data_IF_203175130745
#
_entry.id   IF_203175130745
#
_cell.length_a   1.000
_cell.length_b   1.000
_cell.length_c   1.000
_cell.angle_alpha   90.00
_cell.angle_beta   90.00
_cell.angle_gamma   90.00
#
_symmetry.space_group_name_H-M   'P 1'
#
loop_
_entity.id
_entity.type
_entity.pdbx_description
1 polymer ?
#
# COMPACT_ATOMS: atom_id res chain seq x y z
N UNK A 1 19.18 -13.94 4.46
CA UNK A 1 18.45 -13.10 4.44
C UNK A 1 17.23 -14.07 3.78
N UNK A 2 15.41 -13.49 4.07
CA UNK A 2 14.87 -13.85 3.28
C UNK A 2 14.76 -13.91 1.68
N UNK A 3 13.79 -14.60 1.36
CA UNK A 3 13.74 -15.07 -0.17
C UNK A 3 12.54 -13.60 -0.24
N UNK A 4 11.61 -13.50 0.40
CA UNK A 4 10.78 -12.11 0.15
C UNK A 4 11.64 -10.23 0.34
N UNK A 5 12.70 -10.96 1.16
CA UNK A 5 13.41 -9.28 1.32
C UNK A 5 14.97 -9.61 -0.37
N UNK A 6 15.05 -11.00 -0.28
CA UNK A 6 15.62 -10.31 -1.96
C UNK A 6 15.30 -10.62 -3.30
N UNK A 7 13.64 -10.11 -3.11
CA UNK A 7 12.71 -10.00 -4.13
C UNK A 7 12.10 -8.77 -4.25
N UNK A 8 12.35 -7.86 -2.86
CA UNK A 8 12.32 -6.33 -2.66
C UNK A 8 13.70 -6.06 -2.96
N UNK A 9 13.50 -5.23 -4.54
CA UNK A 9 14.16 -4.32 -5.26
C UNK A 9 13.81 -3.12 -5.62
N UNK A 10 12.63 -2.26 -5.41
CA UNK A 10 12.71 -1.19 -5.68
C UNK A 10 11.67 -0.34 -4.96
N UNK A 11 11.61 1.11 -4.69
CA UNK A 11 11.23 1.87 -3.56
C UNK A 11 10.14 2.49 -4.42
N UNK A 12 9.11 2.68 -3.21
CA UNK A 12 7.71 2.85 -3.26
C UNK A 12 7.38 4.23 -1.86
N UNK A 13 6.33 4.97 -2.53
CA UNK A 13 5.72 6.16 -1.52
C UNK A 13 4.74 5.45 -0.84
N UNK A 14 4.43 5.59 0.51
CA UNK A 14 3.21 5.11 1.28
C UNK A 14 2.74 6.06 1.74
N UNK A 15 1.41 6.69 1.87
CA UNK A 15 0.53 7.57 2.30
C UNK A 15 0.00 6.70 3.00
N UNK A 16 0.02 6.58 4.64
CA UNK A 16 -1.11 5.84 5.26
C UNK A 16 -2.23 6.81 5.58
N UNK A 17 -3.13 5.75 6.01
CA UNK A 17 -3.75 6.95 6.23
C UNK A 17 -3.95 8.02 7.74
N UNK A 18 -4.19 8.62 7.89
CA UNK A 18 -4.03 9.54 8.64
C UNK A 18 -5.04 8.87 10.08
N UNK A 19 -4.83 9.11 11.56
CA UNK A 19 -5.09 8.47 12.53
C UNK A 19 -4.75 6.30 12.51
N UNK A 20 -4.00 5.99 11.77
CA UNK A 20 -3.69 5.07 11.52
C UNK A 20 -2.90 4.48 12.84
N UNK A 21 -2.00 5.13 13.27
CA UNK A 21 -1.57 5.16 14.42
C UNK A 21 -2.42 4.72 15.92
N UNK A 22 -3.78 5.28 15.79
CA UNK A 22 -4.86 5.28 16.75
C UNK A 22 -5.65 4.24 16.55
N UNK A 23 -5.45 3.51 15.71
CA UNK A 23 -6.61 2.46 15.46
C UNK A 23 -7.55 3.19 14.44
N UNK A 24 -8.17 4.77 14.65
CA UNK A 24 -9.34 5.13 13.99
C UNK A 24 -8.85 6.00 12.85
N UNK A 25 -9.46 5.72 11.82
CA UNK A 25 -9.31 6.83 10.33
C UNK A 25 -9.68 8.12 10.67
N UNK A 26 -8.88 9.13 10.28
CA UNK A 26 -9.46 10.43 10.24
C UNK A 26 -10.41 10.97 9.09
N UNK A 27 -11.22 12.12 9.45
CA UNK A 27 -11.72 12.27 8.32
C UNK A 27 -11.75 13.89 7.90
N UNK A 28 -11.85 14.06 6.66
CA UNK A 28 -12.24 15.82 7.04
C UNK A 28 -13.45 16.75 7.62
N UNK A 29 -13.62 17.74 7.15
CA UNK A 29 -15.12 18.58 7.62
C UNK A 29 -16.42 18.06 6.40
N UNK A 30 -15.94 17.30 5.38
CA UNK A 30 -17.10 16.74 4.18
C UNK A 30 -17.14 15.03 4.84
N UNK A 31 -16.35 14.53 5.35
CA UNK A 31 -16.53 13.25 5.74
C UNK A 31 -15.63 12.33 4.84
N UNK A 32 -14.48 13.06 3.71
CA UNK A 32 -13.55 12.45 3.19
C UNK A 32 -12.29 12.03 3.84
N UNK A 33 -11.66 10.66 3.56
CA UNK A 33 -10.59 10.45 4.30
C UNK A 33 -9.29 11.30 4.31
N UNK A 34 -8.44 11.46 5.21
CA UNK A 34 -7.38 12.27 4.70
C UNK A 34 -5.97 10.84 5.45
N UNK A 35 -4.84 11.43 4.92
CA UNK A 35 -3.63 10.81 4.29
C UNK A 35 -2.43 11.51 5.26
N UNK A 36 -1.88 10.31 6.33
CA UNK A 36 -0.88 11.13 6.94
C UNK A 36 0.65 11.39 6.30
N UNK A 37 1.78 11.83 7.01
CA UNK A 37 2.80 11.85 6.59
C UNK A 37 3.30 11.07 5.47
N UNK A 38 3.90 11.00 4.42
CA UNK A 38 4.60 9.73 3.14
C UNK A 38 5.29 9.30 4.04
N UNK A 39 6.55 8.34 3.74
CA UNK A 39 7.67 7.86 3.72
C UNK A 39 7.74 7.02 2.30
N UNK A 40 9.12 6.36 2.04
CA UNK A 40 9.56 5.09 1.38
C UNK A 40 9.50 3.95 1.75
N UNK A 41 9.35 3.30 1.19
CA UNK A 41 9.45 1.89 1.59
C UNK A 41 9.51 0.81 0.61
N UNK A 42 10.77 0.04 1.19
CA UNK A 42 11.18 -0.88 -0.12
C UNK A 42 9.70 -2.28 -0.94
N UNK A 43 10.19 -2.70 -2.03
CA UNK A 43 9.06 -3.24 -2.40
C UNK A 43 9.08 -4.17 -3.66
N UNK A 44 8.32 -4.60 -3.70
CA UNK A 44 8.03 -5.65 -5.46
C UNK A 44 7.07 -5.13 -6.66
N UNK A 45 6.99 -4.07 -6.97
CA UNK A 45 5.87 -3.79 -7.64
C UNK A 45 5.58 -4.63 -8.90
N UNK A 46 4.37 -5.07 -9.63
CA UNK A 46 4.00 -6.18 -10.83
C UNK A 46 2.60 -5.31 -11.19
N UNK A 47 3.11 -4.89 -12.67
CA UNK A 47 1.93 -4.31 -13.02
C UNK A 47 0.89 -5.92 -13.40
N UNK A 48 -0.12 -6.20 -12.81
CA UNK A 48 -0.86 -7.22 -12.98
C UNK A 48 -2.72 -6.98 -12.90
N UNK A 49 -3.22 -6.97 -13.68
CA UNK A 49 -4.93 -7.28 -13.28
C UNK A 49 -5.27 -8.57 -13.26
N UNK A 50 -6.28 -8.69 -12.40
CA UNK A 50 -6.20 -9.42 -11.31
C UNK A 50 -7.58 -9.21 -10.81
N UNK A 51 -8.51 -10.01 -10.74
CA UNK A 51 -9.97 -9.84 -9.85
C UNK A 51 -9.83 -10.59 -8.37
N UNK A 52 -10.31 -9.47 -7.32
CA UNK A 52 -10.02 -9.78 -6.22
C UNK A 52 -11.15 -8.98 -5.36
N UNK A 53 -11.45 -9.56 -3.97
CA UNK A 53 -12.03 -9.14 -3.25
C UNK A 53 -11.94 -7.59 -2.26
N UNK A 54 -12.06 -6.28 -2.35
CA UNK A 54 -11.56 -5.16 -2.07
C UNK A 54 -12.10 -5.73 -0.02
N UNK A 55 -11.62 -4.56 0.27
CA UNK A 55 -11.91 -4.58 1.85
C UNK A 55 -13.18 -4.46 2.46
N UNK A 56 -13.88 -3.84 1.33
CA UNK A 56 -15.60 -4.09 1.71
C UNK A 56 -16.43 -5.35 0.72
N UNK A 57 -15.72 -6.23 0.27
CA UNK A 57 -16.00 -7.43 -0.27
C UNK A 57 -16.63 -7.07 -1.75
N UNK A 58 -16.56 -5.80 -2.22
CA UNK A 58 -16.61 -6.08 -3.98
C UNK A 58 -15.33 -6.65 -4.49
N UNK A 59 -15.99 -7.11 -5.82
CA UNK A 59 -15.07 -7.48 -6.61
C UNK A 59 -14.70 -6.26 -7.44
N UNK A 60 -12.96 -5.95 -7.42
CA UNK A 60 -12.40 -5.50 -8.13
C UNK A 60 -11.43 -5.59 -8.74
N UNK A 61 -10.89 -5.38 -10.72
CA UNK A 61 -9.77 -5.87 -10.95
C UNK A 61 -8.90 -5.17 -10.54
N UNK A 62 -7.60 -5.20 -10.49
CA UNK A 62 -6.34 -4.72 -9.10
C UNK A 62 -5.64 -4.10 -10.99
N UNK A 63 -4.61 -2.71 -10.39
CA UNK A 63 -3.72 -2.34 -11.69
C UNK A 63 -2.58 -3.31 -11.41
N UNK A 64 -2.13 -3.15 -10.00
CA UNK A 64 -1.12 -3.66 -9.76
C UNK A 64 -1.19 -4.97 -8.23
N UNK A 65 0.04 -5.43 -8.53
CA UNK A 65 0.23 -6.17 -6.99
C UNK A 65 1.93 -5.81 -5.94
N UNK A 66 2.11 -5.42 -5.36
CA UNK A 66 3.08 -5.15 -5.01
C UNK A 66 3.56 -5.71 -3.24
N UNK A 67 4.13 -6.51 -3.75
CA UNK A 67 4.99 -7.01 -2.15
C UNK A 67 5.66 -6.25 -1.87
N UNK A 68 5.71 -6.35 -0.28
CA UNK A 68 5.90 -4.66 0.57
C UNK A 68 6.97 -5.62 2.11
N UNK A 69 7.39 -4.64 2.42
CA UNK A 69 8.59 -5.02 2.92
C UNK A 69 7.67 -4.42 4.72
N UNK A 70 6.74 -4.48 5.12
CA UNK A 70 5.97 -3.64 6.12
C UNK A 70 4.27 -3.66 5.96
N UNK A 71 3.43 -3.78 7.10
CA UNK A 71 2.33 -3.88 7.34
C UNK A 71 2.08 -2.34 6.56
N UNK A 72 0.80 -2.58 5.60
CA UNK A 72 -0.08 -1.52 5.06
C UNK A 72 -1.40 -1.68 4.90
N UNK A 73 -2.08 -0.75 4.87
CA UNK A 73 -3.49 -0.72 4.99
C UNK A 73 -4.29 -0.76 4.15
N UNK A 74 -5.08 -1.05 3.31
CA UNK A 74 -6.50 -0.74 2.67
C UNK A 74 -6.96 0.67 2.50
N UNK A 75 -6.86 1.47 1.99
CA UNK A 75 -7.40 3.00 1.98
C UNK A 75 -5.63 3.45 1.89
N UNK A 76 -4.95 3.33 2.43
CA UNK A 76 -3.68 3.88 1.79
C UNK A 76 -3.03 4.38 0.18
N UNK A 77 -2.16 5.07 0.22
CA UNK A 77 -1.73 5.06 -0.98
C UNK A 77 -0.26 4.97 -1.65
N UNK A 78 -0.34 4.60 -2.56
CA UNK A 78 1.22 3.81 -3.03
C UNK A 78 1.57 4.17 -4.90
N UNK A 79 2.71 5.01 -4.84
CA UNK A 79 3.50 5.68 -5.57
C UNK A 79 4.62 5.04 -6.03
N UNK A 80 5.00 3.78 -7.43
CA UNK A 80 6.55 3.35 -7.24
C UNK A 80 7.07 4.55 -7.91
N UNK A 81 8.13 4.90 -7.19
CA UNK A 81 9.52 6.02 -6.64
C UNK A 81 9.61 6.80 -5.80
N UNK A 82 10.60 7.61 -5.92
CA UNK A 82 11.04 8.13 -4.75
C UNK A 82 9.93 9.58 -4.10
N UNK A 83 10.24 9.89 -2.93
CA UNK A 83 9.44 10.70 -2.25
C UNK A 83 9.78 12.19 -2.76
N UNK A 84 10.60 12.31 -3.12
CA UNK A 84 11.11 13.81 -4.21
C UNK A 84 10.33 13.95 -5.48
N UNK A 85 10.01 12.92 -6.19
CA UNK A 85 9.15 12.80 -7.27
C UNK A 85 7.63 12.91 -7.29
N UNK A 86 7.36 13.19 -6.11
CA UNK A 86 5.71 13.56 -5.93
C UNK A 86 4.92 14.65 -5.22
N UNK A 87 4.13 15.30 -5.18
CA UNK A 87 3.36 16.25 -4.21
C UNK A 87 2.63 15.62 -3.13
N UNK A 88 3.53 15.67 -2.22
CA UNK A 88 3.19 15.13 -0.57
C UNK A 88 1.93 15.49 0.04
N UNK A 89 1.21 16.31 -0.38
CA UNK A 89 0.08 17.48 0.42
C UNK A 89 -0.85 16.50 -0.62
N UNK A 90 -1.18 16.30 -1.52
CA UNK A 90 -2.18 15.19 -2.32
C UNK A 90 -1.65 13.71 -3.03
N UNK A 91 -1.85 12.42 -2.53
CA UNK A 91 -1.53 11.30 -2.46
C UNK A 91 -2.06 10.98 -3.97
N UNK A 92 -3.61 11.46 -3.92
CA UNK A 92 -4.14 10.58 -5.37
C UNK A 92 -4.34 12.09 -6.70
N UNK A 93 -3.18 12.92 -6.15
CA UNK A 93 -3.33 13.91 -7.73
C UNK A 93 -1.66 13.31 -8.40
N UNK A 94 -1.25 12.66 -7.98
CA UNK A 94 -0.06 11.90 -8.29
C UNK A 94 -0.12 11.06 -9.48
N UNK A 95 0.23 11.55 -10.59
CA UNK A 95 -0.03 10.09 -11.63
C UNK A 95 0.89 8.98 -11.47
N UNK A 96 0.38 8.13 -11.56
CA UNK A 96 0.59 6.71 -10.99
C UNK A 96 0.37 6.14 -9.69
N UNK A 97 -0.01 7.41 -8.64
CA UNK A 97 -0.55 6.75 -7.65
C UNK A 97 -1.88 5.80 -7.21
N UNK A 98 -1.93 4.58 -6.62
CA UNK A 98 -2.81 3.95 -6.52
C UNK A 98 -3.26 4.24 -4.89
N UNK A 99 -4.67 3.76 -5.27
CA UNK A 99 -5.32 3.22 -3.59
C UNK A 99 -4.99 2.06 -3.29
N UNK A 100 -4.85 1.42 -2.05
CA UNK A 100 -4.56 0.34 -1.67
C UNK A 100 -6.28 -0.58 -1.68
N UNK A 101 -6.39 -1.69 -2.66
CA UNK A 101 -7.69 -1.90 -2.20
C UNK A 101 -7.88 -3.14 -1.29
N UNK A 102 -6.62 -3.69 -1.14
CA UNK A 102 -6.57 -4.77 0.02
C UNK A 102 -5.20 -5.27 0.26
N UNK A 103 -5.17 -5.68 1.33
CA UNK A 103 -3.71 -6.10 2.23
C UNK A 103 -3.51 -7.53 2.60
N UNK A 104 -2.95 -8.19 2.53
CA UNK A 104 -2.64 -9.58 2.54
C UNK A 104 -1.75 -9.46 3.55
N UNK A 105 -1.66 -10.63 4.68
CA UNK A 105 -0.16 -10.90 5.20
C UNK A 105 -0.50 -12.32 5.71
N UNK A 106 0.66 -13.29 4.72
CA UNK A 106 0.80 -14.46 4.82
C UNK A 106 1.81 -15.16 5.98
N UNK A 107 1.79 -15.84 6.58
CA UNK A 107 2.95 -16.51 7.73
C UNK A 107 4.15 -17.34 6.31
N UNK A 108 4.66 -17.30 6.96
CA UNK A 108 5.46 -18.73 6.10
C UNK A 108 5.68 -19.97 7.12
N UNK A 109 6.10 -21.27 6.49
CA UNK A 109 6.05 -22.46 6.87
C UNK A 109 6.82 -22.50 8.74
N UNK A 110 7.57 -21.59 9.17
CA UNK A 110 8.11 -21.38 10.35
C UNK A 110 7.45 -20.50 11.07
N UNK A 111 6.35 -19.21 10.49
CA UNK A 111 6.08 -18.21 11.22
C UNK A 111 6.91 -17.00 11.37
N UNK A 112 8.38 -16.94 11.32
CA UNK A 112 9.05 -16.39 11.08
C UNK A 112 8.88 -14.95 10.84
N UNK A 113 8.45 -15.19 9.20
CA UNK A 113 8.44 -13.73 8.40
C UNK A 113 7.30 -13.65 7.93
N UNK A 114 6.44 -12.93 7.36
CA UNK A 114 5.22 -12.78 6.44
C UNK A 114 5.54 -12.39 4.95
N UNK A 115 4.58 -12.64 4.04
CA UNK A 115 4.38 -12.42 2.89
C UNK A 115 2.93 -11.47 2.89
N UNK A 116 3.88 -10.08 2.69
CA UNK A 116 2.72 -8.86 2.78
C UNK A 116 2.35 -8.55 1.38
N UNK A 117 1.22 -8.45 0.73
CA UNK A 117 0.46 -7.81 -0.35
C UNK A 117 -0.05 -7.11 -0.36
N UNK A 118 0.17 -6.24 -0.95
CA UNK A 118 -0.89 -5.12 -1.11
C UNK A 118 -1.62 -4.74 -2.69
N UNK A 119 -2.73 -5.02 -2.77
CA UNK A 119 -3.53 -5.15 -4.08
C UNK A 119 -4.04 -3.69 -4.41
N UNK A 120 -3.62 -2.82 -5.78
CA UNK A 120 -3.73 -1.44 -6.01
C UNK A 120 -5.33 -1.45 -7.15
#
# INVERSE_FOLDING_TARGET
MSIITRMRKQTAVYWPLKGDESGYQDFDAYGRPQWGTPYEIECRWEDVSQEVLAADATRVMTKAVVYVDRDVRAGGVLYLGRLTAVDQSDPKGNDGAWEIIRFDKLPNLRNTEYLRTAYL
#
